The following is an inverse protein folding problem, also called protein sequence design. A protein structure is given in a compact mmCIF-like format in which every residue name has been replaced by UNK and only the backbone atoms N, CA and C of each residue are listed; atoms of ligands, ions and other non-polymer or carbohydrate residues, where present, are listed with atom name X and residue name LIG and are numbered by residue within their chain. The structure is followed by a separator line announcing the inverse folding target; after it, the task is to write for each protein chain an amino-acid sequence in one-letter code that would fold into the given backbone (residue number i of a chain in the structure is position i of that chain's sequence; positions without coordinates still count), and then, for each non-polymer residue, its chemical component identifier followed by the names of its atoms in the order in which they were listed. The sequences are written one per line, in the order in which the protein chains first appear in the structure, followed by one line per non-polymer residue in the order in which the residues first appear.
data_IF_079198311735
#
_entry.id   IF_079198311735
#
_cell.length_a   1.000
_cell.length_b   1.000
_cell.length_c   1.000
_cell.angle_alpha   90.00
_cell.angle_beta   90.00
_cell.angle_gamma   90.00
#
_symmetry.space_group_name_H-M   'P 1'
#
loop_
_entity.id
_entity.type
_entity.pdbx_description
1 polymer ?
#
# COMPACT_ATOMS: atom_id res chain seq x y z
N UNK A 1 25.40 5.34 79.79
CA UNK A 1 25.46 5.50 78.04
C UNK A 1 24.14 4.65 77.38
N UNK A 2 23.42 5.48 76.63
CA UNK A 2 22.66 5.18 75.82
C UNK A 2 22.98 5.16 74.44
N UNK A 3 22.58 3.77 73.82
CA UNK A 3 22.85 3.94 72.52
C UNK A 3 21.58 4.21 71.80
N UNK A 4 21.53 5.16 70.82
CA UNK A 4 20.47 6.08 70.20
C UNK A 4 20.84 4.55 68.58
N UNK A 5 20.03 3.99 68.48
CA UNK A 5 19.60 3.06 67.06
C UNK A 5 18.98 4.37 65.71
N UNK A 6 19.82 4.44 64.88
CA UNK A 6 19.64 5.38 63.56
C UNK A 6 18.59 3.88 62.91
N UNK A 7 16.90 4.38 62.94
CA UNK A 7 16.28 3.65 61.27
C UNK A 7 16.52 4.39 60.33
N UNK A 8 17.40 4.08 59.29
CA UNK A 8 17.17 4.32 57.93
C UNK A 8 15.87 4.12 57.20
N UNK A 9 14.73 4.64 56.79
CA UNK A 9 14.01 3.84 55.82
C UNK A 9 14.36 4.21 54.56
N UNK A 10 14.77 3.26 53.73
CA UNK A 10 14.64 3.52 52.18
C UNK A 10 13.68 3.78 51.73
N UNK A 11 13.33 4.82 51.21
CA UNK A 11 11.62 4.79 50.40
C UNK A 11 11.95 4.31 48.85
N UNK A 12 11.65 3.22 48.63
CA UNK A 12 11.57 2.48 46.83
C UNK A 12 10.58 3.53 46.52
N UNK A 13 11.29 4.65 45.50
CA UNK A 13 10.96 5.50 44.35
C UNK A 13 10.30 4.41 43.50
N UNK A 14 9.15 3.65 42.85
CA UNK A 14 8.49 3.30 42.10
C UNK A 14 8.50 3.61 40.77
N UNK A 15 8.68 3.77 39.54
CA UNK A 15 8.73 4.46 38.28
C UNK A 15 7.45 4.42 38.04
N UNK A 16 6.38 5.66 37.26
CA UNK A 16 4.79 5.59 37.13
C UNK A 16 4.69 4.28 36.10
N UNK A 17 4.08 3.29 36.02
CA UNK A 17 3.30 2.80 35.25
C UNK A 17 2.86 3.72 33.94
N UNK A 18 3.35 3.43 33.00
CA UNK A 18 3.11 4.00 31.34
C UNK A 18 1.72 3.57 31.02
N UNK A 19 0.62 4.42 31.26
CA UNK A 19 -0.67 4.22 30.91
C UNK A 19 -0.60 4.02 29.53
N UNK A 20 -0.49 3.12 28.82
CA UNK A 20 -1.27 3.14 27.84
C UNK A 20 -2.96 3.25 27.25
N UNK A 21 -3.30 4.93 26.70
CA UNK A 21 -4.08 4.89 26.99
C UNK A 21 -4.89 4.48 25.45
N UNK A 22 -5.31 3.63 25.22
CA UNK A 22 -6.77 3.35 24.05
C UNK A 22 -7.22 4.74 23.92
N UNK A 23 -6.94 5.14 22.59
CA UNK A 23 -8.05 6.42 22.31
C UNK A 23 -9.45 5.86 21.87
N UNK A 24 -10.15 6.84 22.60
CA UNK A 24 -11.90 6.83 22.75
C UNK A 24 -12.04 7.03 21.44
N UNK A 25 -12.92 5.80 20.49
CA UNK A 25 -13.19 5.94 19.59
C UNK A 25 -14.37 6.85 19.19
N UNK A 26 -14.42 7.85 18.49
CA UNK A 26 -15.60 8.60 18.16
C UNK A 26 -16.77 7.21 17.45
N UNK A 27 -17.52 7.59 17.94
CA UNK A 27 -18.83 6.40 18.32
C UNK A 27 -19.45 6.12 16.68
N UNK A 28 -18.71 5.72 15.92
CA UNK A 28 -18.76 5.53 14.00
C UNK A 28 -17.56 4.59 14.22
N UNK A 29 -17.94 3.34 13.08
CA UNK A 29 -16.89 2.54 13.03
C UNK A 29 -16.19 2.87 11.90
N UNK A 30 -15.01 2.66 12.37
CA UNK A 30 -14.12 3.26 11.00
C UNK A 30 -13.93 2.17 9.88
N UNK A 31 -13.89 2.66 8.39
CA UNK A 31 -13.85 2.28 7.17
C UNK A 31 -12.41 1.17 7.45
N UNK A 32 -11.61 1.36 8.46
CA UNK A 32 -10.41 0.15 8.12
C UNK A 32 -10.23 0.11 9.92
N UNK A 33 -9.14 -0.97 9.62
CA UNK A 33 -8.61 -1.28 11.14
C UNK A 33 -7.37 -0.56 11.43
N UNK A 34 -6.84 0.42 12.50
CA UNK A 34 -5.56 0.96 12.45
C UNK A 34 -4.84 -0.13 13.67
N UNK A 35 -3.96 -0.46 12.99
CA UNK A 35 -2.84 -1.14 13.83
C UNK A 35 -1.50 -0.85 13.65
N UNK A 36 -1.21 -0.40 14.80
CA UNK A 36 0.15 0.20 16.08
C UNK A 36 1.48 -0.64 15.74
N UNK A 37 2.39 -0.41 14.82
CA UNK A 37 3.28 -1.19 14.28
C UNK A 37 4.66 -0.85 15.22
N UNK A 38 4.91 -0.16 16.50
CA UNK A 38 5.21 0.80 17.26
C UNK A 38 6.45 1.74 16.45
N UNK A 39 7.33 2.71 16.67
CA UNK A 39 7.66 3.80 16.78
C UNK A 39 7.18 4.80 15.86
N UNK A 40 5.79 5.19 16.23
CA UNK A 40 5.23 5.95 15.77
C UNK A 40 4.28 5.59 14.36
N UNK A 41 4.79 4.30 14.13
CA UNK A 41 4.04 3.68 12.93
C UNK A 41 3.13 2.74 12.86
N UNK A 42 2.18 3.28 11.99
CA UNK A 42 0.77 2.86 12.05
C UNK A 42 0.42 2.40 10.42
N UNK A 43 -0.62 0.71 10.02
CA UNK A 43 -1.58 0.65 9.43
C UNK A 43 -2.80 0.47 9.60
N UNK A 44 -2.96 1.67 8.82
CA UNK A 44 -5.23 1.49 8.33
C UNK A 44 -4.84 0.14 7.06
N UNK A 45 -5.84 -0.44 7.83
CA UNK A 45 -5.98 -1.85 7.08
C UNK A 45 -7.46 -2.06 6.65
N UNK A 46 -7.97 -1.45 5.42
CA UNK A 46 -9.45 -1.92 4.72
C UNK A 46 -10.20 -2.90 5.53
N UNK A 47 -11.09 -2.31 6.06
CA UNK A 47 -12.26 -3.42 6.31
C UNK A 47 -12.87 -4.52 5.76
N UNK A 48 -13.33 -5.50 6.15
CA UNK A 48 -13.77 -6.95 5.38
C UNK A 48 -14.97 -6.27 4.28
N UNK A 49 -15.65 -5.30 4.51
CA UNK A 49 -16.68 -4.41 3.80
C UNK A 49 -16.13 -3.87 2.55
N UNK A 50 -14.70 -3.98 2.50
CA UNK A 50 -14.00 -2.57 1.86
C UNK A 50 -14.33 -1.24 1.68
N UNK A 51 -14.68 -0.68 2.68
CA UNK A 51 -15.22 0.40 2.82
C UNK A 51 -14.08 1.58 2.36
N UNK A 52 -12.63 1.53 2.99
CA UNK A 52 -11.46 2.24 2.23
C UNK A 52 -11.58 2.26 1.13
N UNK A 53 -11.41 0.96 0.55
CA UNK A 53 -11.03 0.55 -0.57
C UNK A 53 -9.72 -0.09 -1.02
N UNK A 54 -9.09 0.27 -0.37
CA UNK A 54 -7.50 -0.16 -0.39
C UNK A 54 -6.82 0.24 1.02
N UNK A 55 -5.46 -0.34 1.34
CA UNK A 55 -4.54 0.10 2.43
C UNK A 55 -4.01 1.53 2.57
N UNK A 56 -4.08 2.01 3.79
CA UNK A 56 -2.95 3.49 3.97
C UNK A 56 -2.35 3.28 5.16
N UNK A 57 -1.87 4.31 5.70
CA UNK A 57 -1.04 4.42 7.17
C UNK A 57 0.12 5.75 7.15
N UNK A 58 0.51 5.85 8.01
CA UNK A 58 1.22 7.04 8.72
C UNK A 58 2.40 6.59 9.53
N UNK A 59 3.25 7.55 9.26
CA UNK A 59 5.11 7.68 10.24
C UNK A 59 4.27 8.82 11.32
N UNK A 60 4.62 8.87 12.49
CA UNK A 60 4.45 10.30 13.55
C UNK A 60 6.45 9.97 13.86
N UNK A 61 6.64 11.20 13.35
CA UNK A 61 8.41 11.66 13.69
C UNK A 61 8.63 12.34 14.49
N UNK A 62 9.51 12.80 15.03
CA UNK A 62 9.85 13.77 15.91
C UNK A 62 8.68 15.41 15.39
N UNK A 63 8.73 15.77 14.45
CA UNK A 63 8.65 16.81 14.32
C UNK A 63 7.55 17.55 13.19
N UNK A 64 7.07 16.26 12.53
CA UNK A 64 6.17 16.06 11.62
C UNK A 64 5.42 14.63 11.33
N UNK A 65 4.48 14.32 10.72
CA UNK A 65 3.80 13.08 10.03
C UNK A 65 3.91 13.07 8.35
N UNK A 66 4.11 11.89 8.16
CA UNK A 66 4.39 11.18 7.03
C UNK A 66 3.03 10.24 6.88
N UNK A 67 2.52 10.57 5.83
CA UNK A 67 1.03 9.25 5.22
C UNK A 67 1.55 9.12 4.13
N UNK A 68 1.16 7.65 3.87
CA UNK A 68 1.35 6.62 3.07
C UNK A 68 -0.08 5.93 2.13
N UNK A 69 -0.67 6.74 1.14
CA UNK A 69 -1.69 7.07 0.72
C UNK A 69 -2.75 7.29 0.83
N UNK A 70 -4.02 7.29 0.65
CA UNK A 70 -5.34 8.23 1.10
C UNK A 70 -6.44 8.15 0.61
N UNK A 71 -6.54 6.38 0.27
CA UNK A 71 -7.69 5.41 0.30
C UNK A 71 -8.63 6.02 -1.05
N UNK A 72 -9.76 5.02 -1.14
CA UNK A 72 -10.63 5.07 -2.55
C UNK A 72 -11.38 6.35 -2.42
N UNK A 73 -11.86 6.38 -1.35
CA UNK A 73 -12.54 7.73 -0.61
C UNK A 73 -12.25 9.00 0.42
N UNK A 74 -13.11 10.40 0.29
CA UNK A 74 -12.82 11.15 1.19
C UNK A 74 -13.09 10.85 2.57
N UNK A 75 -14.34 10.08 2.93
CA UNK A 75 -14.33 9.94 4.21
C UNK A 75 -13.25 9.04 4.85
N UNK A 76 -12.93 7.83 4.14
CA UNK A 76 -11.76 6.99 4.91
C UNK A 76 -10.95 8.01 5.11
N UNK A 77 -10.10 8.91 4.16
CA UNK A 77 -9.17 9.84 4.28
C UNK A 77 -9.11 11.04 5.94
N UNK A 78 -10.59 11.32 5.35
CA UNK A 78 -10.81 11.90 6.52
C UNK A 78 -10.31 11.60 8.19
N UNK A 79 -11.02 10.02 8.20
CA UNK A 79 -11.27 9.22 9.37
C UNK A 79 -9.59 8.56 9.73
N UNK A 80 -8.51 8.95 8.86
CA UNK A 80 -7.39 8.89 8.92
C UNK A 80 -6.77 9.96 9.75
N UNK A 81 -7.44 11.25 9.33
CA UNK A 81 -6.71 12.42 9.84
C UNK A 81 -7.42 12.90 10.75
N UNK A 82 -8.86 12.05 11.02
CA UNK A 82 -8.57 12.16 12.59
C UNK A 82 -8.55 11.69 13.48
N UNK A 83 -8.04 10.01 13.56
CA UNK A 83 -7.20 9.35 13.50
C UNK A 83 -5.24 9.96 14.03
N UNK A 84 -5.36 10.27 13.55
CA UNK A 84 -4.33 10.70 13.15
C UNK A 84 -3.96 12.15 14.59
N UNK A 85 -4.86 12.89 14.29
CA UNK A 85 -5.22 14.28 15.00
C UNK A 85 -5.59 13.68 16.61
N UNK A 86 -5.99 12.88 16.74
CA UNK A 86 -6.18 12.26 18.34
C UNK A 86 -4.67 11.67 18.93
N UNK A 87 -3.61 11.09 18.13
CA UNK A 87 -2.41 10.44 18.31
C UNK A 87 -1.25 11.81 18.55
N UNK A 88 -1.38 12.88 17.69
CA UNK A 88 -0.46 13.89 17.98
C UNK A 88 -1.20 15.21 17.15
N UNK A 89 -0.50 15.95 17.53
CA UNK A 89 -0.81 17.40 17.08
C UNK A 89 0.39 18.44 16.34
N UNK A 90 1.30 17.49 15.35
CA UNK A 90 2.55 17.64 14.72
C UNK A 90 1.65 17.71 13.61
N UNK A 91 2.47 18.87 12.54
CA UNK A 91 1.55 18.49 11.51
C UNK A 91 2.02 17.67 10.37
N UNK A 92 0.84 17.58 9.49
CA UNK A 92 1.18 16.15 8.32
C UNK A 92 2.32 16.85 7.18
N UNK A 93 3.06 16.49 6.70
CA UNK A 93 4.33 17.37 6.19
C UNK A 93 4.30 16.49 4.80
N UNK A 94 4.04 15.51 4.85
CA UNK A 94 4.24 14.48 3.36
C UNK A 94 3.00 14.06 3.72
N UNK A 95 2.47 13.62 2.04
CA UNK A 95 1.80 12.21 1.89
C UNK A 95 2.66 11.72 0.85
N UNK A 96 2.65 10.38 0.55
CA UNK A 96 3.27 9.88 -0.45
C UNK A 96 2.86 8.95 -0.98
N UNK A 97 2.34 8.54 -2.11
CA UNK A 97 1.23 7.93 -3.51
C UNK A 97 2.33 6.99 -3.61
N UNK A 98 1.88 5.59 -3.28
CA UNK A 98 2.70 4.32 -3.97
C UNK A 98 2.71 4.18 -5.44
N UNK A 99 1.46 4.02 -5.61
CA UNK A 99 0.84 4.66 -7.27
C UNK A 99 -0.30 5.34 -7.41
N UNK A 100 -0.74 5.48 -8.81
CA UNK A 100 -1.70 6.36 -9.46
C UNK A 100 -2.92 5.81 -9.11
N UNK A 101 -3.61 4.72 -9.07
CA UNK A 101 -4.70 3.93 -8.93
C UNK A 101 -5.31 4.71 -7.35
N UNK A 102 -6.99 5.35 -8.53
CA UNK A 102 -7.66 6.12 -7.46
C UNK A 102 -7.68 5.38 -6.28
N UNK A 103 -8.32 4.17 -5.75
CA UNK A 103 -8.10 3.77 -4.51
C UNK A 103 -6.62 3.91 -3.62
N UNK A 104 -6.09 4.71 -4.07
CA UNK A 104 -4.99 5.17 -3.30
C UNK A 104 -4.58 6.71 -3.40
N UNK A 105 -5.01 7.23 -3.96
CA UNK A 105 -4.80 8.88 -4.06
C UNK A 105 -5.99 9.49 -4.09
N UNK A 106 -7.53 9.30 -3.96
CA UNK A 106 -8.49 10.04 -3.98
C UNK A 106 -9.37 11.16 -2.31
N UNK A 107 -8.71 10.46 -1.64
CA UNK A 107 -8.15 11.20 -0.55
C UNK A 107 -6.48 12.23 -0.53
N UNK A 108 -6.04 12.47 -1.30
CA UNK A 108 -4.77 13.47 -1.38
C UNK A 108 -5.42 14.88 -1.11
N UNK A 109 -6.47 15.14 -1.52
CA UNK A 109 -7.09 16.39 -1.10
C UNK A 109 -7.18 17.17 -0.02
N UNK A 110 -8.05 15.98 1.29
CA UNK A 110 -7.79 16.35 2.86
C UNK A 110 -6.66 16.11 3.38
N UNK A 111 -6.02 15.63 2.87
CA UNK A 111 -4.05 15.99 3.43
C UNK A 111 -3.20 17.22 2.78
N UNK A 112 -3.59 17.74 1.41
CA UNK A 112 -3.20 18.88 0.90
C UNK A 112 -3.46 20.12 1.13
N UNK A 113 -5.40 20.18 1.91
CA UNK A 113 -5.63 20.96 2.75
C UNK A 113 -4.82 21.49 4.00
N UNK A 114 -4.22 20.18 4.93
CA UNK A 114 -3.91 20.44 5.73
C UNK A 114 -2.39 20.81 5.67
N UNK A 115 -1.91 20.89 4.64
CA UNK A 115 -0.28 21.67 4.22
C UNK A 115 0.71 21.23 3.77
N UNK A 116 0.39 19.62 3.83
CA UNK A 116 0.93 18.32 3.20
C UNK A 116 1.72 19.04 2.00
N UNK A 117 2.72 18.07 1.90
CA UNK A 117 3.69 18.25 0.55
C UNK A 117 2.92 16.63 -0.49
N UNK A 118 2.42 16.65 -1.52
CA UNK A 118 2.19 15.19 -2.12
C UNK A 118 3.44 15.07 -2.98
N UNK A 119 4.24 13.52 -2.59
CA UNK A 119 4.83 12.84 -3.24
C UNK A 119 4.95 11.75 -3.99
N UNK A 120 5.31 11.18 -5.14
CA UNK A 120 5.31 10.49 -5.91
C UNK A 120 6.37 10.20 -6.81
N UNK A 121 6.54 9.11 -7.03
CA UNK A 121 6.99 8.62 -8.79
C UNK A 121 6.73 9.62 -9.88
N UNK A 122 7.61 9.89 -10.76
CA UNK A 122 7.16 10.87 -12.15
C UNK A 122 6.13 10.27 -12.73
N UNK A 123 6.21 8.98 -12.69
CA UNK A 123 4.50 8.43 -13.46
C UNK A 123 3.68 8.60 -12.98
N UNK A 124 3.13 8.32 -11.84
CA UNK A 124 2.18 8.57 -10.93
C UNK A 124 1.32 9.93 -11.56
N UNK A 125 2.60 10.93 -11.41
CA UNK A 125 2.04 12.94 -11.49
C UNK A 125 1.75 12.63 -12.49
N UNK A 126 2.21 11.75 -13.70
CA UNK A 126 1.46 12.20 -15.16
C UNK A 126 0.33 11.40 -15.55
N UNK A 127 -0.01 10.18 -14.69
CA UNK A 127 -1.00 9.38 -14.93
C UNK A 127 -2.30 9.03 -14.25
N UNK A 128 -2.08 10.29 -13.22
CA UNK A 128 -2.87 10.50 -12.12
C UNK A 128 -4.81 10.55 -12.64
N UNK A 129 -4.58 11.33 -13.45
CA UNK A 129 -5.80 12.21 -14.14
C UNK A 129 -6.25 11.47 -15.67
N UNK A 130 -5.44 10.91 -16.08
CA UNK A 130 -5.63 10.54 -17.50
C UNK A 130 -5.62 8.75 -17.38
N UNK A 131 -4.86 8.34 -16.77
CA UNK A 131 -4.88 7.09 -16.52
C UNK A 131 -5.96 6.51 -15.72
N UNK A 132 -6.63 7.04 -14.79
CA UNK A 132 -7.96 6.65 -13.96
C UNK A 132 -9.01 7.03 -14.59
N UNK A 133 -9.23 7.77 -15.45
CA UNK A 133 -10.57 7.89 -16.35
C UNK A 133 -11.02 6.43 -16.87
N UNK A 134 -9.91 5.23 -17.32
CA UNK A 134 -10.37 3.85 -17.92
C UNK A 134 -11.13 3.05 -16.95
N UNK A 135 -11.00 3.34 -15.62
CA UNK A 135 -11.38 2.59 -14.51
C UNK A 135 -13.46 2.29 -14.78
N UNK A 136 -13.74 3.76 -15.17
CA UNK A 136 -15.13 4.13 -15.05
C UNK A 136 -16.05 3.36 -16.59
N UNK A 137 -14.74 3.63 -17.81
CA UNK A 137 -15.75 3.00 -18.70
C UNK A 137 -15.96 4.03 -19.69
N UNK A 138 -16.80 3.35 -20.96
CA UNK A 138 -17.41 4.60 -21.76
C UNK A 138 -18.24 5.74 -21.77
N UNK A 139 -18.62 5.04 -20.51
CA UNK A 139 -20.47 5.59 -19.58
C UNK A 139 -19.91 6.55 -18.48
N UNK A 140 -18.99 7.10 -18.42
CA UNK A 140 -18.20 7.90 -17.64
C UNK A 140 -19.39 8.72 -17.28
N UNK A 141 -19.89 9.07 -15.85
CA UNK A 141 -20.63 10.21 -15.77
C UNK A 141 -20.18 11.46 -15.33
N UNK A 142 -20.68 12.90 -15.90
CA UNK A 142 -19.96 13.68 -15.50
C UNK A 142 -19.07 14.09 -14.30
N UNK A 143 -19.89 14.25 -13.13
CA UNK A 143 -19.29 14.11 -11.92
C UNK A 143 -17.84 13.29 -11.55
N UNK A 144 -18.11 11.76 -12.21
CA UNK A 144 -16.66 10.84 -11.86
C UNK A 144 -16.14 11.24 -12.69
N UNK A 145 -16.12 12.33 -14.05
CA UNK A 145 -15.25 12.26 -14.89
C UNK A 145 -14.08 13.80 -13.91
N UNK A 146 -15.27 14.41 -13.63
CA UNK A 146 -14.68 16.02 -12.86
C UNK A 146 -13.86 15.27 -11.91
N UNK A 147 -14.29 14.07 -10.90
CA UNK A 147 -13.79 14.30 -9.48
C UNK A 147 -11.98 13.50 -10.08
N UNK A 148 -12.29 12.75 -11.00
CA UNK A 148 -10.97 12.82 -11.37
C UNK A 148 -9.92 13.43 -12.16
N UNK A 149 -10.58 14.31 -12.69
CA UNK A 149 -9.86 15.54 -13.31
C UNK A 149 -9.62 16.31 -12.28
N UNK A 150 -9.88 16.89 -10.99
CA UNK A 150 -9.37 17.59 -9.33
C UNK A 150 -9.27 16.35 -8.92
N UNK A 151 -8.55 14.89 -8.67
CA UNK A 151 -7.54 14.46 -8.07
C UNK A 151 -6.13 15.20 -7.60
N UNK A 152 -6.31 15.42 -6.71
CA UNK A 152 -4.27 16.33 -5.92
C UNK A 152 -3.52 15.12 -6.41
N UNK A 153 -3.01 16.41 -7.18
CA UNK A 153 -1.85 15.69 -8.18
C UNK A 153 -0.53 15.77 -7.00
N UNK A 154 0.90 14.95 -7.41
CA UNK A 154 2.17 15.59 -6.59
C UNK A 154 2.74 16.64 -6.79
N UNK A 155 3.53 17.15 -5.87
CA UNK A 155 4.14 18.58 -5.42
C UNK A 155 5.38 18.02 -5.87
N UNK A 156 5.93 17.35 -5.66
CA UNK A 156 7.28 16.79 -5.46
C UNK A 156 7.42 15.58 -6.36
N UNK A 157 7.97 15.48 -7.40
CA UNK A 157 8.41 13.88 -7.89
C UNK A 157 10.06 13.66 -8.31
N UNK A 158 9.90 12.30 -7.96
CA UNK A 158 11.34 12.05 -7.95
C UNK A 158 11.57 10.53 -9.49
N UNK A 159 12.63 10.15 -9.35
CA UNK A 159 12.87 8.88 -10.71
C UNK A 159 13.08 7.59 -9.95
N UNK A 160 14.05 7.59 -9.35
CA UNK A 160 14.27 6.07 -8.42
C UNK A 160 13.80 6.20 -6.85
N UNK A 161 14.45 7.31 -6.24
CA UNK A 161 14.14 7.53 -5.36
C UNK A 161 14.57 8.70 -4.86
N UNK A 162 13.86 8.75 -2.93
CA UNK A 162 13.64 9.98 -2.06
C UNK A 162 14.38 9.84 -1.20
N UNK A 163 14.54 10.26 -0.11
CA UNK A 163 14.20 10.12 1.79
C UNK A 163 14.01 11.63 1.96
N UNK A 164 12.37 11.21 2.79
CA UNK A 164 11.93 12.14 3.27
C UNK A 164 12.40 12.38 4.75
N UNK A 165 12.81 13.17 5.50
CA UNK A 165 12.64 13.57 7.00
C UNK A 165 11.48 14.18 7.05
N UNK A 166 11.40 13.53 8.97
CA UNK A 166 10.31 13.58 10.22
C UNK A 166 10.77 13.70 11.44
N UNK A 167 11.70 15.13 11.53
CA UNK A 167 13.02 14.62 12.66
C UNK A 167 13.69 13.65 11.73
N UNK A 168 14.59 13.52 12.84
CA UNK A 168 15.51 12.48 12.67
C UNK A 168 15.42 11.18 12.06
N UNK A 169 14.08 10.78 11.87
CA UNK A 169 14.06 9.54 11.33
C UNK A 169 13.61 9.80 9.86
N UNK A 170 14.64 9.17 9.08
CA UNK A 170 14.75 9.18 8.01
C UNK A 170 13.26 7.60 6.86
N UNK A 171 13.20 8.85 6.26
CA UNK A 171 11.62 7.49 5.64
C UNK A 171 12.57 7.34 3.96
N UNK A 172 12.57 6.53 3.59
CA UNK A 172 12.84 6.33 2.01
C UNK A 172 12.03 5.76 1.21
N UNK A 173 11.52 6.07 0.07
CA UNK A 173 10.77 6.05 -1.07
C UNK A 173 11.87 5.56 -2.22
N UNK A 174 11.27 4.27 -2.85
CA UNK A 174 12.10 3.72 -4.26
C UNK A 174 11.00 3.00 -4.65
N UNK A 175 11.20 3.60 -6.05
CA UNK A 175 10.39 2.76 -6.97
C UNK A 175 10.97 1.29 -7.41
N UNK A 176 9.95 0.52 -7.94
CA UNK A 176 9.89 -0.75 -8.04
C UNK A 176 9.22 -0.69 -9.23
N UNK A 177 9.19 -1.31 -10.48
CA UNK A 177 8.26 -1.73 -11.62
C UNK A 177 6.93 -3.10 -11.36
N UNK A 178 5.96 -3.24 -11.62
CA UNK A 178 5.41 -4.06 -11.42
C UNK A 178 3.96 -3.86 -11.79
N UNK A 179 3.41 -3.42 -10.91
CA UNK A 179 1.86 -3.62 -10.47
C UNK A 179 1.30 -2.10 -11.67
N UNK A 180 2.08 -1.55 -11.82
CA UNK A 180 2.19 -0.16 -12.37
C UNK A 180 3.40 0.38 -12.92
N UNK A 181 3.57 1.23 -14.03
CA UNK A 181 4.90 1.77 -14.09
C UNK A 181 5.38 2.30 -12.95
N UNK A 182 4.65 3.04 -12.12
CA UNK A 182 4.97 4.14 -11.28
C UNK A 182 5.51 3.81 -10.00
N UNK A 183 5.33 2.10 -9.40
CA UNK A 183 5.08 1.95 -8.26
C UNK A 183 6.31 2.61 -7.82
N UNK A 184 5.88 2.13 -6.07
CA UNK A 184 7.01 2.71 -5.00
C UNK A 184 6.67 2.13 -3.88
N UNK A 185 8.34 1.91 -3.18
CA UNK A 185 7.54 1.41 -1.63
C UNK A 185 8.25 1.85 -0.74
N UNK A 186 7.92 2.22 0.52
CA UNK A 186 7.94 3.67 1.24
C UNK A 186 8.76 2.75 2.74
N UNK A 187 10.10 2.93 3.00
CA UNK A 187 10.81 2.10 3.74
C UNK A 187 11.04 2.88 5.16
N UNK A 188 10.35 2.44 6.01
CA UNK A 188 10.77 3.53 7.06
C UNK A 188 11.83 2.35 8.13
N UNK A 189 13.17 2.41 8.80
CA UNK A 189 14.18 1.54 9.05
C UNK A 189 14.21 2.51 10.48
N UNK A 190 14.11 1.19 11.34
CA UNK A 190 13.86 1.01 12.68
C UNK A 190 15.33 0.47 13.08
N UNK A 191 15.78 0.14 14.40
CA UNK A 191 17.01 -0.09 14.97
C UNK A 191 17.05 -1.69 14.58
N UNK A 192 16.22 -2.54 14.82
CA UNK A 192 16.35 -4.04 14.66
C UNK A 192 15.27 -4.50 13.68
N UNK A 193 14.49 -3.49 13.35
CA UNK A 193 13.04 -3.80 12.38
C UNK A 193 12.78 -2.94 11.19
N UNK A 194 12.00 -3.28 10.57
CA UNK A 194 11.91 -2.38 9.13
C UNK A 194 10.37 -2.63 8.84
N UNK A 195 9.75 -1.17 8.77
CA UNK A 195 8.28 -1.73 7.91
C UNK A 195 8.35 -0.95 6.26
N UNK A 196 7.76 -1.64 5.78
CA UNK A 196 7.64 -1.44 4.46
C UNK A 196 6.32 -1.08 3.75
N UNK A 197 5.81 -0.30 3.58
CA UNK A 197 4.54 -0.18 2.53
C UNK A 197 5.20 -0.17 1.00
N UNK A 198 4.19 -1.30 0.68
CA UNK A 198 4.34 -1.16 -1.00
C UNK A 198 3.49 -1.17 -1.52
N UNK A 199 1.95 -0.43 -1.08
CA UNK A 199 1.42 -0.35 -2.19
C UNK A 199 0.74 -1.78 -3.02
N UNK A 200 0.29 -1.75 -4.04
CA UNK A 200 0.10 -2.27 -5.11
C UNK A 200 1.13 -3.63 -5.20
N UNK A 201 2.16 -3.43 -5.45
CA UNK A 201 3.44 -4.18 -5.50
C UNK A 201 3.34 -5.45 -4.05
N UNK A 202 2.43 -5.64 -3.28
CA UNK A 202 2.17 -6.59 -2.50
C UNK A 202 0.20 -6.99 -2.74
N UNK A 203 0.26 -8.09 -2.59
CA UNK A 203 -1.43 -8.52 -2.06
C UNK A 203 -1.47 -9.21 -1.68
N UNK A 204 -1.78 -9.39 -0.26
CA UNK A 204 -2.16 -10.67 0.76
C UNK A 204 -3.23 -11.73 0.70
N UNK A 205 -2.84 -12.86 0.21
CA UNK A 205 -4.61 -13.65 -0.06
C UNK A 205 -5.16 -13.19 -0.64
N UNK A 206 -5.26 -11.75 -2.05
CA UNK A 206 -6.12 -11.22 -2.19
C UNK A 206 -5.74 -10.93 -3.71
N UNK A 207 -6.43 -11.46 -5.04
CA UNK A 207 -6.04 -11.82 -6.20
C UNK A 207 -6.10 -10.36 -6.68
N UNK A 208 -5.01 -9.79 -7.67
CA UNK A 208 -4.63 -8.60 -8.17
C UNK A 208 -5.07 -7.55 -8.87
N UNK A 209 -5.39 -6.43 -8.88
CA UNK A 209 -5.99 -6.19 -10.59
C UNK A 209 -4.52 -6.32 -11.30
N UNK A 210 -4.42 -6.85 -12.79
CA UNK A 210 -3.19 -6.78 -13.81
C UNK A 210 -3.49 -5.53 -14.81
N UNK A 211 -4.68 -4.86 -14.68
CA UNK A 211 -4.92 -4.19 -16.18
C UNK A 211 -3.93 -3.47 -16.26
N UNK A 212 -2.83 -3.04 -15.07
CA UNK A 212 -1.35 -2.18 -15.81
C UNK A 212 -0.20 -2.78 -15.50
N UNK A 213 -0.38 -4.34 -15.28
CA UNK A 213 0.84 -5.00 -14.59
C UNK A 213 1.46 -5.46 -15.38
N UNK A 214 2.61 -5.56 -15.48
CA UNK A 214 4.19 -6.09 -16.52
C UNK A 214 4.42 -7.23 -15.42
N UNK A 215 4.17 -8.56 -15.79
CA UNK A 215 4.30 -9.20 -14.33
C UNK A 215 5.51 -10.19 -14.51
N UNK A 216 6.62 -9.82 -15.51
CA UNK A 216 7.51 -10.43 -15.22
C UNK A 216 8.27 -9.43 -14.13
N UNK A 217 8.54 -7.81 -14.68
CA UNK A 217 9.40 -7.29 -13.61
C UNK A 217 8.78 -7.10 -12.37
N UNK A 218 7.23 -7.44 -12.12
CA UNK A 218 7.05 -7.41 -10.85
C UNK A 218 7.01 -8.76 -9.65
N UNK A 219 7.21 -9.88 -10.74
CA UNK A 219 7.84 -11.09 -9.95
C UNK A 219 9.28 -10.95 -9.84
N UNK A 220 10.33 -10.20 -10.46
CA UNK A 220 11.36 -9.87 -9.98
C UNK A 220 11.69 -8.67 -8.85
N UNK A 221 10.88 -7.62 -8.72
CA UNK A 221 10.53 -6.91 -7.61
C UNK A 221 10.16 -7.41 -6.65
N UNK A 222 9.12 -8.52 -6.31
CA UNK A 222 8.71 -9.26 -5.21
C UNK A 222 10.05 -10.29 -4.70
N UNK A 223 10.83 -10.84 -5.64
CA UNK A 223 11.78 -11.44 -5.70
C UNK A 223 13.05 -10.70 -4.49
N UNK A 224 12.98 -9.12 -4.76
CA UNK A 224 13.86 -8.37 -3.92
C UNK A 224 13.47 -8.00 -2.86
N UNK A 225 11.98 -7.59 -2.89
CA UNK A 225 11.15 -6.77 -1.70
C UNK A 225 11.33 -8.50 -0.50
N UNK A 226 11.33 -9.86 -0.95
CA UNK A 226 11.51 -10.80 -0.18
C UNK A 226 12.77 -10.94 0.80
N UNK A 227 13.71 -10.66 -0.19
CA UNK A 227 15.36 -10.66 0.36
C UNK A 227 15.28 -9.15 1.53
N UNK A 228 14.94 -8.55 1.60
CA UNK A 228 14.77 -7.20 2.58
C UNK A 228 15.38 -8.05 4.17
N UNK A 229 14.29 -9.08 4.45
CA UNK A 229 14.20 -9.41 5.84
C UNK A 229 15.51 -10.14 6.34
N UNK A 230 16.53 -10.71 5.30
CA UNK A 230 17.58 -11.29 5.40
C UNK A 230 18.40 -10.56 6.73
N UNK A 231 18.21 -9.68 6.94
CA UNK A 231 19.27 -8.89 8.43
C UNK A 231 18.49 -8.42 9.13
N UNK A 232 17.23 -8.49 8.93
CA UNK A 232 16.18 -8.04 10.15
C UNK A 232 14.81 -8.34 10.09
N UNK A 233 14.24 -8.56 10.94
CA UNK A 233 12.44 -8.71 11.00
C UNK A 233 12.16 -7.41 9.80
N UNK A 234 10.94 -7.95 9.04
CA UNK A 234 10.47 -6.78 8.63
C UNK A 234 8.87 -7.18 8.31
N UNK A 235 7.62 -6.07 8.61
CA UNK A 235 6.55 -6.41 8.84
C UNK A 235 6.00 -5.60 7.49
N UNK A 236 5.43 -6.47 6.18
CA UNK A 236 5.16 -5.51 4.92
C UNK A 236 3.78 -4.98 4.69
N UNK A 237 3.35 -4.43 4.23
CA UNK A 237 1.75 -3.82 4.54
C UNK A 237 1.77 -3.60 3.12
N UNK A 238 0.79 -4.17 2.76
CA UNK A 238 0.29 -4.56 1.31
C UNK A 238 -0.77 -3.91 0.68
N UNK A 239 -1.00 -3.06 -0.54
CA UNK A 239 -1.63 -2.22 -1.31
C UNK A 239 -3.57 -2.60 -0.46
N UNK A 240 -3.64 -4.23 -0.67
CA UNK A 240 -4.84 -5.20 0.01
C UNK A 240 -4.66 -6.01 0.66
N UNK A 241 -5.04 -6.69 1.85
CA UNK A 241 -5.23 -7.43 2.82
C UNK A 241 -4.08 -7.16 3.84
N UNK A 242 -4.43 -8.18 4.83
CA UNK A 242 -3.63 -7.52 6.10
C UNK A 242 -1.95 -7.49 5.79
N UNK A 243 -1.25 -6.94 6.60
CA UNK A 243 0.03 -6.81 7.07
C UNK A 243 1.00 -8.32 7.13
N UNK A 244 1.82 -8.21 6.33
CA UNK A 244 2.70 -9.46 5.58
C UNK A 244 4.07 -9.72 6.23
N UNK A 245 4.60 -10.90 5.91
CA UNK A 245 6.06 -11.24 5.84
C UNK A 245 6.33 -11.97 4.79
N UNK A 246 8.14 -11.66 4.81
CA UNK A 246 8.28 -12.07 3.08
C UNK A 246 7.91 -13.22 2.57
N UNK A 247 7.68 -14.40 3.65
CA UNK A 247 7.08 -15.73 3.46
C UNK A 247 5.43 -15.34 2.57
N UNK A 248 4.48 -13.95 2.87
CA UNK A 248 3.81 -13.90 1.97
C UNK A 248 4.18 -13.28 1.00
N UNK A 249 4.74 -12.15 1.14
CA UNK A 249 5.30 -11.50 -0.56
C UNK A 249 6.22 -12.96 -1.74
N UNK A 250 6.42 -13.67 -1.03
CA UNK A 250 6.87 -14.83 -1.76
C UNK A 250 5.66 -15.66 -1.75
N UNK A 251 4.76 -16.25 -1.44
CA UNK A 251 3.23 -16.76 -1.67
C UNK A 251 2.65 -15.69 -2.50
N UNK A 252 2.72 -14.62 -2.72
CA UNK A 252 1.73 -13.50 -4.06
C UNK A 252 2.85 -13.95 -5.39
N UNK A 253 4.21 -13.75 -4.70
CA UNK A 253 5.04 -13.94 -6.44
C UNK A 253 4.74 -15.19 -6.53
N UNK A 254 4.49 -16.39 -6.00
CA UNK A 254 4.14 -17.87 -6.47
C UNK A 254 3.02 -17.39 -7.51
N UNK A 255 1.46 -16.74 -6.99
CA UNK A 255 0.72 -16.84 -7.85
C UNK A 255 0.94 -16.13 -9.54
N UNK A 256 1.65 -15.18 -9.35
CA UNK A 256 1.99 -14.63 -10.69
C UNK A 256 2.59 -15.62 -11.41
N UNK A 257 3.45 -16.62 -10.93
CA UNK A 257 4.46 -17.70 -11.87
C UNK A 257 3.46 -18.40 -12.57
N UNK A 258 2.74 -19.28 -11.20
CA UNK A 258 1.38 -20.16 -11.48
C UNK A 258 1.04 -19.69 -12.94
N UNK A 259 0.08 -18.71 -12.65
CA UNK A 259 -0.94 -17.74 -13.29
C UNK A 259 -0.64 -17.95 -15.17
N UNK A 260 1.05 -16.99 -14.95
CA UNK A 260 1.81 -16.98 -16.03
C UNK A 260 2.29 -18.42 -16.84
N UNK A 261 2.44 -19.32 -15.94
CA UNK A 261 2.53 -21.13 -16.75
C UNK A 261 1.29 -21.32 -17.30
N UNK A 262 0.33 -21.38 -16.13
CA UNK A 262 -0.82 -22.26 -16.80
C UNK A 262 -1.25 -21.26 -18.00
N UNK A 263 -1.15 -20.44 -18.13
CA UNK A 263 -1.60 -19.96 -19.41
C UNK A 263 -0.93 -19.84 -20.69
N UNK A 264 0.52 -19.73 -20.01
CA UNK A 264 1.53 -19.91 -20.84
C UNK A 264 1.61 -21.76 -21.69
N UNK A 265 1.25 -22.58 -21.01
CA UNK A 265 0.74 -23.98 -20.94
C UNK A 265 0.19 -24.22 -21.72
N UNK A 266 -1.16 -23.31 -21.63
CA UNK A 266 -2.83 -23.17 -22.41
C UNK A 266 -2.45 -22.72 -23.81
N UNK A 267 -1.73 -21.89 -23.72
CA UNK A 267 -1.58 -21.42 -25.25
C UNK A 267 -0.17 -22.39 -26.43
N UNK A 268 0.48 -22.89 -25.99
CA UNK A 268 1.53 -23.54 -26.26
C UNK A 268 0.65 -24.92 -26.92
N UNK A 269 -0.78 -25.28 -26.25
CA UNK A 269 -1.55 -26.32 -26.63
C UNK A 269 -3.02 -26.11 -28.31
N UNK A 270 -2.62 -24.52 -28.11
CA UNK A 270 -3.60 -23.54 -29.29
C UNK A 270 -4.52 -23.12 -28.77
N UNK A 271 -4.88 -22.92 -27.49
CA UNK A 271 -5.83 -22.44 -26.79
C UNK A 271 -5.90 -20.49 -26.99
N UNK A 272 -6.80 -20.13 -26.96
CA UNK A 272 -7.09 -18.34 -26.64
C UNK A 272 -8.34 -18.45 -26.28
N UNK A 273 -8.08 -17.08 -25.47
CA UNK A 273 -9.45 -16.27 -25.11
C UNK A 273 -10.47 -17.35 -24.41
N UNK A 274 -11.71 -17.36 -24.27
CA UNK A 274 -12.24 -18.20 -23.86
C UNK A 274 -12.04 -19.60 -23.60
N UNK A 275 -11.69 -20.13 -24.48
CA UNK A 275 -11.34 -21.76 -24.64
C UNK A 275 -9.93 -21.97 -22.95
N UNK A 276 -9.03 -20.45 -23.82
CA UNK A 276 -8.26 -20.46 -22.62
C UNK A 276 -8.56 -20.59 -21.34
N UNK A 277 -9.23 -19.48 -20.83
CA UNK A 277 -9.88 -19.00 -19.29
C UNK A 277 -10.26 -20.74 -19.40
N UNK A 278 -11.39 -20.62 -19.86
CA UNK A 278 -12.17 -22.24 -19.18
C UNK A 278 -11.09 -23.55 -18.96
N UNK A 279 -10.05 -23.64 -19.12
CA UNK A 279 -8.75 -24.74 -19.35
C UNK A 279 -8.01 -24.25 -17.44
N UNK A 280 -7.42 -23.02 -17.69
CA UNK A 280 -6.80 -22.20 -16.98
C UNK A 280 -7.18 -22.18 -15.38
N UNK A 281 -8.92 -21.49 -15.78
CA UNK A 281 -9.53 -21.11 -14.53
C UNK A 281 -9.70 -22.31 -13.20
N UNK A 282 -9.91 -23.47 -13.43
CA UNK A 282 -9.70 -24.70 -12.79
C UNK A 282 -8.85 -24.24 -11.79
N UNK A 283 -7.91 -24.71 -12.25
CA UNK A 283 -6.24 -24.57 -11.55
C UNK A 283 -6.06 -23.72 -10.78
N UNK A 284 -6.25 -22.27 -11.63
CA UNK A 284 -6.28 -20.71 -10.50
C UNK A 284 -7.63 -20.94 -8.86
N UNK A 285 -8.42 -21.76 -9.18
CA UNK A 285 -9.34 -21.44 -8.08
C UNK A 285 -9.47 -22.73 -7.47
N UNK A 286 -8.51 -23.93 -7.50
CA UNK A 286 -8.25 -25.00 -7.36
C UNK A 286 -7.15 -24.53 -5.90
N UNK A 287 -6.19 -23.63 -6.18
CA UNK A 287 -4.62 -22.75 -5.34
C UNK A 287 -5.61 -21.68 -4.99
N UNK A 288 -5.95 -20.80 -5.55
CA UNK A 288 -6.17 -19.51 -4.94
C UNK A 288 -7.75 -19.13 -4.81
N UNK A 289 -8.48 -20.08 -4.98
CA UNK A 289 -10.08 -19.78 -5.07
C UNK A 289 -10.74 -18.91 -3.53
N UNK A 290 -9.68 -19.12 -2.08
CA UNK A 290 -9.84 -18.90 -0.95
C UNK A 290 -9.59 -17.34 -1.31
N UNK A 291 -9.12 -16.92 -1.95
CA UNK A 291 -8.61 -15.50 -1.83
C UNK A 291 -9.14 -14.53 -2.15
N UNK A 292 -9.57 -13.33 -1.47
CA UNK A 292 -10.16 -12.24 -1.56
C UNK A 292 -10.02 -12.04 -3.24
N UNK A 293 -11.44 -11.57 -3.59
CA UNK A 293 -11.59 -11.02 -4.68
C UNK A 293 -11.27 -11.75 -6.30
N UNK A 294 -11.42 -12.86 -5.44
CA UNK A 294 -11.44 -14.17 -7.10
C UNK A 294 -12.19 -14.12 -7.77
N UNK A 295 -13.77 -14.04 -7.36
CA UNK A 295 -14.79 -13.92 -7.71
C UNK A 295 -14.30 -12.71 -9.40
N UNK A 296 -13.92 -11.28 -8.86
CA UNK A 296 -14.14 -10.28 -9.46
C UNK A 296 -12.61 -10.59 -10.55
N UNK A 297 -11.50 -10.51 -10.08
CA UNK A 297 -9.99 -10.65 -10.73
C UNK A 297 -9.73 -12.29 -11.54
N UNK A 298 -10.15 -13.16 -11.31
CA UNK A 298 -9.48 -14.54 -11.67
C UNK A 298 -9.58 -14.42 -13.47
N UNK A 299 -10.89 -14.38 -13.99
CA UNK A 299 -11.00 -14.57 -15.39
C UNK A 299 -10.40 -13.06 -15.78
N UNK A 300 -10.38 -12.10 -15.37
CA UNK A 300 -9.48 -10.94 -15.74
C UNK A 300 -8.23 -11.23 -15.88
N UNK A 301 -7.37 -11.95 -14.99
CA UNK A 301 -6.16 -11.75 -14.94
C UNK A 301 -5.33 -12.76 -15.83
N UNK A 302 -6.51 -14.10 -16.03
CA UNK A 302 -5.82 -14.72 -17.19
C UNK A 302 -5.52 -14.14 -18.32
N UNK A 303 -7.00 -13.47 -18.78
CA UNK A 303 -6.62 -12.67 -19.82
C UNK A 303 -5.93 -11.66 -20.10
N UNK A 304 -5.51 -10.71 -18.85
CA UNK A 304 -4.44 -10.15 -18.83
C UNK A 304 -2.85 -10.37 -19.01
N UNK A 305 -2.71 -11.61 -18.54
CA UNK A 305 -1.51 -12.46 -18.71
C UNK A 305 -1.40 -13.14 -20.77
N UNK A 306 -2.53 -13.29 -20.57
CA UNK A 306 -2.42 -14.02 -22.33
C UNK A 306 -2.19 -13.32 -23.48
N UNK A 307 -3.21 -11.52 -22.92
CA UNK A 307 -2.42 -10.34 -23.78
C UNK A 307 -1.15 -10.00 -23.44
N UNK A 308 -0.42 -10.04 -22.16
CA UNK A 308 0.80 -9.68 -22.25
C UNK A 308 1.87 -10.55 -22.90
N UNK A 309 1.52 -12.03 -23.39
CA UNK A 309 2.23 -13.20 -23.65
C UNK A 309 2.29 -12.65 -24.95
N UNK A 310 0.84 -12.27 -25.94
CA UNK A 310 0.83 -11.97 -27.32
C UNK A 310 1.22 -10.72 -27.17
N UNK A 311 2.43 -9.87 -26.49
CA UNK A 311 2.59 -8.39 -26.69
C UNK A 311 1.21 -7.62 -26.62
N UNK A 312 0.26 -7.81 -26.60
CA UNK A 312 -1.33 -6.93 -27.34
C UNK A 312 -1.53 -6.16 -25.93
N UNK A 313 -0.65 -6.14 -24.49
CA UNK A 313 -1.33 -5.74 -23.24
C UNK A 313 -0.71 -4.26 -23.39
N UNK A 314 -2.09 -3.73 -23.59
CA UNK A 314 -2.20 -1.78 -23.33
C UNK A 314 -1.24 -1.51 -22.17
N UNK A 315 -0.13 -1.17 -21.63
CA UNK A 315 0.69 -0.46 -20.40
C UNK A 315 0.52 0.90 -20.73
N UNK A 316 0.72 1.59 -19.57
CA UNK A 316 1.00 3.29 -19.91
C UNK A 316 2.63 3.14 -20.27
N UNK A 317 2.43 4.73 -20.94
CA UNK A 317 3.71 4.63 -21.40
C UNK A 317 4.62 5.55 -20.50
N UNK A 318 5.62 5.50 -19.94
CA UNK A 318 6.37 6.29 -19.59
C UNK A 318 6.34 8.01 -19.49
N UNK A 319 6.37 8.31 -18.61
CA UNK A 319 6.81 10.11 -18.79
C UNK A 319 8.02 9.92 -19.27
N UNK A 320 7.88 11.12 -20.58
CA UNK A 320 9.18 11.87 -20.67
C UNK A 320 10.04 12.62 -19.33
N UNK A 321 11.48 12.31 -19.67
CA UNK A 321 11.95 12.58 -18.84
C UNK A 321 12.34 14.01 -19.42
N UNK A 322 12.44 14.94 -18.41
CA UNK A 322 12.66 16.49 -18.73
C UNK A 322 14.03 17.05 -18.40
#
# INVERSE_FOLDING_TARGET
MRTLAVCLFLASILPPAAHTQTPASSGAALPFTLKPLGHGIYAAIDNSQGEAGANAGFVIGDDAVLVVDTFENVRAAQALLGEIRMLTKLPIKFVVNTHYHIDHVRGNAVFAKEGATIVAHRNVSSWIHSENLKFFGKDIKPEQKSEVENLAAPDVIYDSSIELRIGPTPVRVEYFPGHTGGDSVVIVQQEKTAVVFCGDLFWRQTLPNLIDASTLPWMETLSTLSKFSAESPITFIPGHGDTGTSADVTAFRGYLSDLRDWVGASKKDGKTGSALTDAVLPQVKQKYGSWQFFDYFAKRNIADVEAELNGSKRIPSPAASR
#
